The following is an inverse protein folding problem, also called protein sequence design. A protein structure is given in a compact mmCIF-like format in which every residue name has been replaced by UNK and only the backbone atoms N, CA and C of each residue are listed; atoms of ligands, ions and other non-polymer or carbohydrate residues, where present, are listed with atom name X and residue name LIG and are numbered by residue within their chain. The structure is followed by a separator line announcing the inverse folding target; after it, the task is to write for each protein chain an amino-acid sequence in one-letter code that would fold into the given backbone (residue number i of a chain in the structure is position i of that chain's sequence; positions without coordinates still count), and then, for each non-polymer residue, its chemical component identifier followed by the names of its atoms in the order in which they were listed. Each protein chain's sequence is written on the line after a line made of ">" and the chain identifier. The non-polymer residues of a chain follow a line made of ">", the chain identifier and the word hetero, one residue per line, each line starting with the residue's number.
data_IF_252178166917
#
_entry.id   IF_252178166917
#
_cell.length_a   1.000
_cell.length_b   1.000
_cell.length_c   1.000
_cell.angle_alpha   90.00
_cell.angle_beta   90.00
_cell.angle_gamma   90.00
#
_symmetry.space_group_name_H-M   'P 1'
#
loop_
_entity.id
_entity.type
_entity.pdbx_description
1 polymer ?
#
# COMPACT_ATOMS: atom_id res chain seq x y z
N UNK A 1 -63.15 36.56 -21.60
CA UNK A 1 -62.86 35.20 -21.61
C UNK A 1 -61.81 34.50 -21.08
N UNK A 2 -61.28 34.42 -19.81
CA UNK A 2 -60.51 33.74 -19.49
C UNK A 2 -59.87 32.10 -19.50
N UNK A 3 -59.21 31.57 -20.20
CA UNK A 3 -59.03 30.36 -20.16
C UNK A 3 -58.57 30.10 -19.40
N UNK A 4 -58.65 28.69 -19.13
CA UNK A 4 -58.35 27.50 -17.63
C UNK A 4 -57.87 27.07 -18.35
N UNK A 5 -56.34 26.85 -17.95
CA UNK A 5 -55.31 25.77 -18.40
C UNK A 5 -55.52 24.63 -17.36
N UNK A 6 -54.92 23.53 -17.94
CA UNK A 6 -55.61 22.10 -17.03
C UNK A 6 -54.16 21.41 -16.65
N UNK A 7 -53.93 21.09 -15.87
CA UNK A 7 -52.44 19.99 -15.92
C UNK A 7 -52.55 19.16 -15.60
N UNK A 8 -51.48 18.85 -16.73
CA UNK A 8 -50.62 17.25 -17.44
C UNK A 8 -50.41 16.85 -16.24
N UNK A 9 -50.97 15.54 -16.25
CA UNK A 9 -50.47 14.17 -15.21
C UNK A 9 -49.48 13.40 -15.83
N UNK A 10 -48.27 13.77 -15.61
CA UNK A 10 -47.22 12.30 -16.24
C UNK A 10 -46.92 11.34 -15.16
N UNK A 11 -47.54 10.62 -15.64
CA UNK A 11 -47.42 8.85 -15.30
C UNK A 11 -46.10 8.36 -15.52
N UNK A 12 -44.72 8.54 -14.61
CA UNK A 12 -43.89 8.19 -14.93
C UNK A 12 -43.86 7.01 -14.45
N UNK A 13 -43.59 5.35 -15.32
CA UNK A 13 -43.31 4.43 -14.94
C UNK A 13 -41.81 3.99 -14.50
N UNK A 14 -41.89 3.61 -13.11
CA UNK A 14 -40.54 3.16 -12.50
C UNK A 14 -40.35 1.60 -13.11
N UNK A 15 -39.44 1.55 -14.44
CA UNK A 15 -39.08 0.01 -14.11
C UNK A 15 -38.43 -0.15 -12.92
N UNK A 16 -38.62 -1.02 -12.33
CA UNK A 16 -37.94 -1.61 -11.08
C UNK A 16 -37.27 -2.97 -11.96
N UNK A 17 -35.87 -2.85 -11.74
CA UNK A 17 -35.23 -4.15 -12.05
C UNK A 17 -35.05 -5.16 -11.07
N UNK A 18 -36.12 -5.89 -10.51
CA UNK A 18 -35.69 -6.58 -9.35
C UNK A 18 -34.75 -7.31 -9.81
N UNK A 19 -33.14 -7.44 -9.00
CA UNK A 19 -32.01 -8.18 -9.27
C UNK A 19 -32.88 -9.56 -9.31
N UNK A 20 -32.37 -10.52 -10.50
CA UNK A 20 -31.75 -11.61 -10.83
C UNK A 20 -30.42 -11.54 -10.49
N UNK A 21 -29.45 -11.79 -9.82
CA UNK A 21 -28.32 -11.89 -9.83
C UNK A 21 -27.91 -12.59 -8.11
N UNK A 22 -28.05 -13.55 -7.92
CA UNK A 22 -27.16 -14.00 -6.87
C UNK A 22 -26.64 -15.52 -6.68
N UNK A 23 -27.52 -16.20 -8.09
CA UNK A 23 -27.51 -17.51 -8.18
C UNK A 23 -26.94 -18.77 -9.22
N UNK A 24 -26.04 -17.39 -10.47
CA UNK A 24 -25.38 -18.19 -11.86
C UNK A 24 -24.19 -18.56 -11.72
N UNK A 25 -23.46 -18.43 -10.26
CA UNK A 25 -22.24 -18.31 -10.71
C UNK A 25 -21.84 -19.36 -9.75
N UNK A 26 -22.30 -20.26 -9.06
CA UNK A 26 -22.04 -21.47 -8.02
C UNK A 26 -22.11 -22.70 -9.52
N UNK A 27 -21.38 -23.17 -9.36
CA UNK A 27 -20.82 -24.50 -10.53
C UNK A 27 -20.56 -23.82 -11.65
N UNK A 28 -20.27 -22.65 -12.44
CA UNK A 28 -20.19 -22.10 -13.98
C UNK A 28 -18.98 -22.75 -14.26
N UNK A 29 -18.51 -24.01 -15.01
CA UNK A 29 -17.58 -24.47 -15.98
C UNK A 29 -16.92 -23.44 -16.80
N UNK A 30 -15.68 -23.57 -17.42
CA UNK A 30 -15.08 -23.13 -18.71
C UNK A 30 -16.06 -24.12 -19.73
N UNK A 31 -16.78 -23.34 -20.82
CA UNK A 31 -16.85 -23.92 -22.27
C UNK A 31 -15.74 -24.58 -22.57
N UNK A 32 -16.10 -25.62 -23.73
CA UNK A 32 -15.16 -26.65 -24.37
C UNK A 32 -14.05 -25.33 -25.40
N UNK A 33 -14.17 -24.18 -25.22
CA UNK A 33 -13.00 -23.53 -25.42
C UNK A 33 -12.57 -22.93 -24.71
N UNK A 34 -12.38 -23.31 -23.57
CA UNK A 34 -11.88 -22.58 -22.16
C UNK A 34 -12.44 -20.77 -21.57
N UNK A 35 -13.57 -20.59 -22.13
CA UNK A 35 -14.12 -19.11 -21.98
C UNK A 35 -15.22 -19.34 -21.11
N UNK A 36 -15.80 -17.94 -20.78
CA UNK A 36 -16.75 -17.82 -19.66
C UNK A 36 -17.32 -16.69 -20.28
N UNK A 37 -18.82 -16.37 -19.51
CA UNK A 37 -19.12 -15.04 -20.25
C UNK A 37 -18.30 -13.66 -19.65
N UNK A 38 -19.03 -12.42 -20.34
CA UNK A 38 -18.29 -11.16 -20.03
C UNK A 38 -18.27 -11.00 -18.42
N UNK A 39 -16.90 -10.55 -18.03
CA UNK A 39 -17.23 -9.94 -17.03
C UNK A 39 -15.99 -11.43 -15.68
N UNK A 40 -15.88 -12.57 -16.27
CA UNK A 40 -15.39 -13.52 -15.86
C UNK A 40 -14.29 -14.18 -16.87
N UNK A 41 -13.25 -14.82 -15.89
CA UNK A 41 -12.27 -15.73 -16.75
C UNK A 41 -11.96 -16.85 -16.38
N UNK A 42 -11.64 -17.85 -17.56
CA UNK A 42 -11.46 -19.14 -16.90
C UNK A 42 -10.10 -19.73 -16.27
N UNK A 43 -10.05 -19.91 -15.02
CA UNK A 43 -9.65 -20.99 -14.57
C UNK A 43 -9.24 -22.39 -14.92
N UNK A 44 -8.50 -22.62 -16.07
CA UNK A 44 -8.55 -23.88 -16.56
C UNK A 44 -8.07 -24.90 -15.55
N UNK A 45 -7.15 -24.64 -15.56
CA UNK A 45 -6.46 -26.06 -14.26
C UNK A 45 -7.79 -26.12 -13.02
N UNK A 46 -9.02 -25.59 -12.71
CA UNK A 46 -9.81 -25.70 -11.87
C UNK A 46 -11.12 -26.31 -12.22
N UNK A 47 -11.16 -25.70 -13.96
CA UNK A 47 -12.35 -25.97 -14.75
C UNK A 47 -13.34 -25.11 -14.19
N UNK A 48 -13.37 -23.43 -14.00
CA UNK A 48 -14.52 -23.04 -13.44
C UNK A 48 -14.09 -21.35 -13.84
N UNK A 49 -15.41 -20.58 -14.14
CA UNK A 49 -15.28 -19.22 -14.49
C UNK A 49 -15.28 -18.51 -13.15
N UNK A 50 -15.07 -17.43 -13.03
CA UNK A 50 -14.18 -16.86 -11.73
C UNK A 50 -14.17 -15.38 -12.06
N UNK A 51 -15.09 -14.27 -11.67
CA UNK A 51 -14.97 -12.68 -11.61
C UNK A 51 -13.58 -11.96 -12.01
N UNK A 52 -13.95 -11.71 -12.85
CA UNK A 52 -12.35 -10.62 -13.44
C UNK A 52 -12.43 -9.92 -12.41
N UNK A 53 -10.80 -9.51 -11.97
CA UNK A 53 -10.04 -8.45 -10.82
C UNK A 53 -10.55 -9.58 -9.70
N UNK A 54 -11.07 -10.77 -9.34
CA UNK A 54 -11.40 -11.19 -8.35
C UNK A 54 -9.28 -11.56 -7.54
N UNK A 55 -9.49 -11.93 -6.50
CA UNK A 55 -8.78 -13.14 -5.48
C UNK A 55 -8.27 -13.61 -6.43
N UNK A 56 -8.87 -15.26 -6.96
CA UNK A 56 -8.87 -16.37 -7.36
C UNK A 56 -8.76 -16.32 -8.85
N UNK A 57 -8.65 -15.22 -9.79
CA UNK A 57 -8.21 -14.49 -11.00
C UNK A 57 -6.63 -14.21 -11.04
N UNK A 58 -5.64 -14.21 -10.05
CA UNK A 58 -4.50 -13.88 -9.78
C UNK A 58 -3.56 -15.10 -10.03
N UNK A 59 -2.91 -15.53 -11.26
CA UNK A 59 -1.98 -15.91 -11.70
C UNK A 59 -0.69 -15.80 -11.77
N UNK A 60 0.18 -15.68 -11.23
CA UNK A 60 1.56 -15.58 -11.33
C UNK A 60 2.27 -16.13 -12.98
N UNK A 61 2.75 -15.11 -13.81
CA UNK A 61 3.42 -15.73 -14.89
C UNK A 61 4.98 -15.00 -14.53
N UNK A 62 6.10 -15.74 -14.45
CA UNK A 62 7.48 -15.00 -13.74
C UNK A 62 7.02 -13.91 -12.80
N UNK A 63 8.12 -13.31 -13.08
CA UNK A 63 7.65 -12.06 -12.03
C UNK A 63 7.01 -10.98 -12.08
N UNK A 64 5.33 -11.38 -12.71
CA UNK A 64 4.27 -10.70 -12.84
C UNK A 64 2.81 -11.66 -12.40
N UNK A 65 2.29 -10.61 -11.42
CA UNK A 65 1.17 -11.23 -11.01
C UNK A 65 -0.20 -10.76 -12.15
N UNK A 66 -0.51 -11.43 -12.65
CA UNK A 66 -1.73 -11.22 -14.15
C UNK A 66 -3.01 -11.44 -13.46
N UNK A 67 -3.93 -10.59 -13.66
CA UNK A 67 -5.21 -10.55 -13.44
C UNK A 67 -5.92 -10.00 -14.69
N UNK A 68 -7.23 -9.86 -14.74
CA UNK A 68 -7.99 -9.19 -15.47
C UNK A 68 -8.70 -7.79 -15.45
N UNK A 69 -9.11 -6.78 -16.23
CA UNK A 69 -9.85 -5.96 -16.01
C UNK A 69 -11.33 -6.72 -16.11
N UNK A 70 -12.19 -5.57 -15.96
CA UNK A 70 -13.89 -5.80 -15.98
C UNK A 70 -14.39 -6.10 -17.19
N UNK A 71 -13.46 -5.97 -18.70
CA UNK A 71 -13.48 -6.55 -20.23
C UNK A 71 -13.06 -7.68 -20.48
N UNK A 72 -11.79 -8.51 -19.11
CA UNK A 72 -11.79 -9.35 -19.55
C UNK A 72 -10.29 -9.28 -20.36
N UNK A 73 -9.99 -8.32 -20.43
CA UNK A 73 -8.32 -8.23 -21.18
C UNK A 73 -7.20 -8.21 -20.12
N UNK A 74 -5.95 -9.28 -19.96
CA UNK A 74 -5.44 -9.64 -19.23
C UNK A 74 -4.58 -8.02 -19.26
N UNK A 75 -4.12 -7.89 -17.19
CA UNK A 75 -3.35 -6.71 -16.88
C UNK A 75 -2.69 -7.50 -15.95
N UNK A 76 -0.89 -7.36 -16.65
CA UNK A 76 0.45 -7.57 -15.72
C UNK A 76 0.13 -6.71 -14.90
N UNK A 77 0.33 -6.92 -13.47
CA UNK A 77 1.45 -6.04 -12.52
C UNK A 77 2.75 -6.51 -12.16
N UNK A 78 3.72 -5.54 -12.09
CA UNK A 78 5.01 -6.18 -12.19
C UNK A 78 4.93 -6.35 -10.34
N UNK A 79 5.75 -7.22 -10.07
CA UNK A 79 6.31 -7.47 -8.64
C UNK A 79 7.73 -7.57 -8.60
N UNK A 80 8.06 -6.47 -8.11
CA UNK A 80 9.27 -6.20 -7.49
C UNK A 80 10.39 -7.12 -7.08
N UNK A 81 9.75 -7.75 -6.47
CA UNK A 81 10.44 -8.92 -5.31
C UNK A 81 10.00 -10.55 -6.25
N UNK A 82 9.49 -10.49 -7.69
CA UNK A 82 8.83 -11.69 -7.63
C UNK A 82 7.37 -11.86 -7.29
N UNK A 83 6.42 -12.99 -7.73
CA UNK A 83 5.41 -13.54 -7.80
C UNK A 83 5.26 -14.69 -6.85
N UNK A 84 5.05 -14.45 -6.05
CA UNK A 84 4.60 -15.39 -5.00
C UNK A 84 3.52 -16.42 -5.92
N UNK A 85 3.63 -17.42 -6.06
CA UNK A 85 2.76 -18.75 -6.73
C UNK A 85 2.11 -19.58 -5.63
N UNK A 86 3.16 -20.18 -4.80
CA UNK A 86 2.86 -20.39 -3.55
C UNK A 86 1.33 -20.07 -2.11
N UNK A 87 1.31 -18.31 -2.27
CA UNK A 87 0.21 -18.04 -1.88
C UNK A 87 -0.84 -18.53 -2.63
N UNK A 88 -2.21 -18.58 -1.51
CA UNK A 88 -3.54 -18.72 -2.44
C UNK A 88 -4.38 -17.34 -1.16
N UNK A 89 -4.81 -16.20 -2.43
CA UNK A 89 -4.42 -16.24 -3.85
C UNK A 89 -3.02 -16.20 -3.99
N UNK A 90 -2.33 -15.65 -5.03
CA UNK A 90 -1.37 -15.73 -6.05
C UNK A 90 -1.41 -14.00 -5.50
N UNK A 91 0.10 -13.51 -5.27
CA UNK A 91 0.13 -12.28 -4.95
C UNK A 91 1.69 -12.16 -5.19
N UNK A 92 2.22 -10.78 -5.25
CA UNK A 92 3.11 -9.82 -5.72
C UNK A 92 4.13 -10.55 -3.65
N UNK A 93 5.52 -11.04 -3.77
CA UNK A 93 5.93 -11.12 -2.84
C UNK A 93 6.07 -9.72 -1.78
N UNK A 94 5.91 -9.69 -0.81
CA UNK A 94 6.36 -8.34 0.23
C UNK A 94 7.36 -8.63 0.90
N UNK A 95 7.94 -7.55 1.15
CA UNK A 95 9.03 -7.43 2.23
C UNK A 95 8.27 -7.85 4.21
N UNK A 96 8.29 -8.44 3.76
CA UNK A 96 7.94 -8.80 5.67
C UNK A 96 9.07 -8.93 6.88
N UNK A 97 8.99 -7.28 7.51
CA UNK A 97 10.23 -6.98 8.37
C UNK A 97 9.82 -8.20 9.59
N UNK A 98 10.34 -8.36 10.17
CA UNK A 98 10.40 -9.43 11.01
C UNK A 98 10.33 -8.38 12.15
N UNK A 99 10.61 -7.22 12.13
CA UNK A 99 10.79 -6.47 13.69
C UNK A 99 9.70 -5.56 13.08
N UNK A 100 8.01 -5.58 12.60
CA UNK A 100 7.29 -5.28 12.86
C UNK A 100 5.83 -5.77 13.11
N UNK A 101 5.27 -5.40 14.23
CA UNK A 101 3.63 -6.22 14.84
C UNK A 101 3.09 -6.44 13.17
N UNK A 102 1.90 -7.69 13.20
CA UNK A 102 0.66 -7.65 12.31
C UNK A 102 0.14 -6.30 11.87
N UNK A 103 -0.27 -5.18 12.97
CA UNK A 103 -0.87 -3.51 12.69
C UNK A 103 0.25 -2.74 11.96
N UNK A 104 1.48 -3.03 12.10
CA UNK A 104 2.77 -2.10 11.86
C UNK A 104 2.91 -2.82 9.92
N UNK A 105 2.53 -4.21 10.00
CA UNK A 105 2.84 -4.69 8.40
C UNK A 105 1.81 -4.20 7.57
N UNK A 106 0.48 -3.92 8.22
CA UNK A 106 -0.89 -3.58 7.31
C UNK A 106 -0.29 -2.12 6.85
N UNK A 107 0.78 -1.11 7.14
CA UNK A 107 0.87 -0.02 6.81
C UNK A 107 1.89 -0.44 5.54
N UNK A 108 2.36 -1.70 5.02
CA UNK A 108 3.31 -1.74 3.99
C UNK A 108 2.41 -1.52 2.71
N UNK A 109 2.96 -0.58 1.83
CA UNK A 109 1.54 0.22 1.14
C UNK A 109 0.45 0.69 0.82
N UNK A 110 -0.15 1.01 2.05
CA UNK A 110 -1.30 1.58 2.59
C UNK A 110 -0.60 3.10 2.86
N UNK A 111 0.27 3.93 2.19
CA UNK A 111 0.17 5.26 1.68
C UNK A 111 0.60 5.45 0.79
N UNK A 112 -1.03 6.22 0.62
CA UNK A 112 -0.98 7.31 -0.58
C UNK A 112 0.03 8.47 -0.66
N UNK A 113 0.16 9.78 0.09
CA UNK A 113 1.25 10.85 -0.26
C UNK A 113 2.36 10.02 -0.26
N UNK A 114 3.02 10.99 -1.01
CA UNK A 114 4.43 11.03 -1.67
C UNK A 114 5.09 12.19 -1.20
N UNK A 115 6.24 11.89 -0.62
CA UNK A 115 7.49 12.53 0.30
C UNK A 115 8.63 13.05 -1.05
N UNK A 116 8.62 14.62 -1.46
CA UNK A 116 9.83 15.43 -2.04
C UNK A 116 10.17 16.10 -1.41
N UNK A 117 11.76 15.48 -0.83
CA UNK A 117 12.94 17.16 0.32
C UNK A 117 13.79 17.33 -1.33
N UNK A 118 12.83 18.44 -1.75
CA UNK A 118 13.63 19.52 -2.34
C UNK A 118 14.59 20.62 -1.52
N UNK A 119 14.54 20.77 -0.82
CA UNK A 119 15.66 21.75 0.48
C UNK A 119 15.64 20.70 1.51
N UNK A 120 15.87 21.47 2.81
CA UNK A 120 16.23 21.48 3.82
C UNK A 120 14.88 21.17 4.78
N UNK A 121 15.17 19.78 4.95
CA UNK A 121 13.61 19.45 5.84
C UNK A 121 13.82 18.96 7.80
N UNK A 122 13.08 19.26 8.10
CA UNK A 122 13.64 17.94 9.03
C UNK A 122 12.04 16.81 9.82
N UNK A 123 12.05 15.73 10.06
CA UNK A 123 11.03 14.82 10.14
C UNK A 123 11.52 14.50 11.99
N UNK A 124 10.45 14.80 12.24
CA UNK A 124 10.30 14.19 14.11
C UNK A 124 9.60 13.36 14.17
N UNK A 125 10.23 12.14 14.81
CA UNK A 125 9.94 10.54 14.88
C UNK A 125 9.21 10.79 15.70
N UNK A 126 8.84 11.34 17.11
CA UNK A 126 7.68 11.74 17.85
C UNK A 126 6.30 11.83 17.41
N UNK A 127 6.19 12.43 16.40
CA UNK A 127 4.66 13.10 15.63
C UNK A 127 5.06 12.53 14.73
N UNK A 128 5.63 11.73 13.74
CA UNK A 128 5.81 11.42 12.23
C UNK A 128 5.73 12.85 10.99
N UNK A 129 6.00 14.14 11.86
CA UNK A 129 5.30 15.53 11.12
C UNK A 129 6.78 15.50 10.32
N UNK A 130 7.21 15.91 9.17
CA UNK A 130 7.79 16.32 8.13
C UNK A 130 7.49 17.69 7.74
N UNK A 131 9.12 18.80 8.42
CA UNK A 131 9.00 20.55 9.07
C UNK A 131 9.80 20.82 7.39
N UNK A 132 9.17 21.43 6.49
CA UNK A 132 9.63 22.49 5.51
C UNK A 132 10.10 24.03 5.95
N UNK A 133 10.48 24.65 5.44
CA UNK A 133 10.59 25.82 6.12
C UNK A 133 9.55 27.01 5.69
N UNK A 134 8.82 26.30 4.79
CA UNK A 134 6.95 26.97 4.56
C UNK A 134 5.68 26.52 4.67
N UNK A 135 6.20 24.95 4.86
CA UNK A 135 4.99 24.40 5.03
C UNK A 135 5.18 23.05 5.94
N UNK A 136 4.62 22.21 6.06
CA UNK A 136 4.38 21.02 7.25
C UNK A 136 3.86 19.96 6.51
N UNK A 137 4.37 18.98 6.23
CA UNK A 137 3.34 17.61 5.98
C UNK A 137 3.55 16.40 7.15
N UNK A 138 2.00 16.41 7.49
CA UNK A 138 1.77 15.00 8.50
C UNK A 138 1.49 13.85 7.76
N UNK A 139 2.15 12.71 7.40
CA UNK A 139 1.83 11.74 6.98
C UNK A 139 0.47 11.59 7.20
N UNK A 140 -0.22 10.51 6.18
CA UNK A 140 -2.01 9.93 6.71
C UNK A 140 -1.51 8.39 7.30
N UNK A 141 -0.24 8.01 7.35
CA UNK A 141 0.29 6.41 7.78
C UNK A 141 1.26 6.89 8.97
N UNK A 142 1.72 6.77 9.86
CA UNK A 142 1.91 7.07 11.29
C UNK A 142 1.58 5.98 12.23
N UNK A 143 2.88 5.55 13.02
CA UNK A 143 2.37 4.74 14.38
C UNK A 143 3.76 5.22 14.82
N UNK A 144 3.65 5.15 16.53
CA UNK A 144 4.75 4.37 16.98
C UNK A 144 4.71 3.15 17.52
N UNK A 145 5.28 1.83 17.16
CA UNK A 145 5.20 0.48 17.57
C UNK A 145 6.73 0.47 18.98
N UNK A 146 5.40 0.64 19.75
CA UNK A 146 6.87 0.02 21.18
C UNK A 146 7.29 -1.37 20.64
N UNK A 147 8.63 -1.64 21.54
CA UNK A 147 9.62 -2.62 20.94
C UNK A 147 9.96 -3.27 22.96
N UNK A 148 10.26 -4.54 22.52
CA UNK A 148 10.19 -5.80 23.68
C UNK A 148 11.84 -5.28 24.44
N UNK A 149 12.21 -5.67 25.54
CA UNK A 149 13.40 -5.57 25.96
C UNK A 149 13.81 -4.06 26.13
N UNK A 150 13.14 -3.41 26.37
CA UNK A 150 13.69 -1.55 26.54
C UNK A 150 14.22 -1.11 25.22
N UNK A 151 14.40 -1.64 24.00
CA UNK A 151 14.85 -1.21 22.70
C UNK A 151 13.65 0.11 22.50
N UNK A 152 14.16 1.19 21.90
CA UNK A 152 13.89 2.37 21.65
C UNK A 152 12.95 2.03 20.88
N UNK A 153 11.61 2.69 20.86
CA UNK A 153 10.04 2.62 19.78
C UNK A 153 10.52 3.26 18.40
N UNK A 154 10.03 2.35 17.45
CA UNK A 154 9.48 2.65 16.46
C UNK A 154 8.85 3.82 15.70
N UNK A 155 9.50 4.92 14.60
CA UNK A 155 8.34 5.38 14.18
C UNK A 155 8.30 5.14 12.51
N UNK A 156 6.71 4.12 12.86
CA UNK A 156 6.96 3.68 11.59
C UNK A 156 6.03 4.63 10.65
N UNK A 157 6.65 5.30 9.30
CA UNK A 157 5.89 6.02 8.52
C UNK A 157 5.77 5.58 7.20
N UNK A 158 4.61 5.55 6.43
CA UNK A 158 4.12 4.98 5.26
C UNK A 158 4.12 5.86 4.28
N UNK A 159 4.80 6.16 3.07
CA UNK A 159 4.45 6.95 1.97
C UNK A 159 4.14 6.11 0.78
N UNK A 160 4.02 6.43 -0.42
CA UNK A 160 3.93 6.08 -1.90
C UNK A 160 5.09 5.97 -2.29
N UNK A 161 5.68 7.39 -2.82
CA UNK A 161 6.52 7.10 -2.71
C UNK A 161 7.77 7.88 -2.14
N UNK A 162 9.24 8.27 -1.71
CA UNK A 162 10.02 9.32 -1.16
C UNK A 162 11.36 9.67 -1.88
N UNK A 163 11.24 10.65 -1.91
CA UNK A 163 12.59 11.43 -2.97
C UNK A 163 12.95 12.37 -1.98
N UNK A 164 14.31 12.07 -2.19
CA UNK A 164 15.39 13.29 -1.62
C UNK A 164 16.36 13.57 -2.64
N UNK A 165 15.68 14.93 -3.05
CA UNK A 165 16.78 15.74 -4.00
C UNK A 165 18.03 15.85 -4.13
N UNK A 166 18.81 16.19 -5.15
CA UNK A 166 20.38 16.26 -4.43
C UNK A 166 20.58 17.49 -4.31
N UNK A 167 21.36 17.97 -2.98
CA UNK A 167 21.44 19.07 -2.05
C UNK A 167 20.40 19.31 -1.25
N UNK A 168 20.12 18.46 -1.09
CA UNK A 168 18.76 18.87 0.02
C UNK A 168 18.92 17.75 0.67
N UNK A 169 18.72 17.96 2.45
CA UNK A 169 19.10 17.36 3.65
C UNK A 169 17.63 17.09 3.94
N UNK A 170 17.35 16.00 4.43
CA UNK A 170 16.34 15.37 5.60
C UNK A 170 16.73 15.04 7.21
N UNK A 171 16.84 16.21 8.00
CA UNK A 171 17.15 15.50 9.20
C UNK A 171 15.63 15.08 10.06
N UNK A 172 16.62 14.10 10.79
CA UNK A 172 15.67 12.66 12.00
C UNK A 172 16.03 13.14 12.75
N UNK A 173 14.71 13.37 13.76
CA UNK A 173 14.82 13.83 14.79
C UNK A 173 13.83 13.54 16.24
N UNK A 174 14.03 13.34 17.07
CA UNK A 174 12.92 12.83 18.23
C UNK A 174 13.63 11.77 18.61
N UNK A 175 12.50 11.12 19.69
CA UNK A 175 12.99 10.14 20.61
C UNK A 175 13.05 8.62 20.00
N UNK A 176 11.94 8.31 18.70
CA UNK A 176 11.70 6.76 18.17
C UNK A 176 13.26 6.85 16.92
N UNK A 177 13.12 5.84 16.70
CA UNK A 177 13.99 4.75 15.56
C UNK A 177 12.82 5.25 14.23
N UNK A 178 13.75 5.60 13.06
CA UNK A 178 13.15 5.88 12.00
C UNK A 178 12.78 4.55 11.06
N UNK A 179 11.37 4.24 10.67
CA UNK A 179 11.15 2.96 9.47
C UNK A 179 10.56 3.96 8.97
N UNK A 180 11.15 4.10 7.50
CA UNK A 180 10.78 4.94 6.39
C UNK A 180 10.09 3.70 5.50
N UNK A 181 9.08 3.80 4.97
CA UNK A 181 8.71 2.49 4.43
C UNK A 181 8.07 2.94 2.98
N UNK A 182 8.55 2.59 1.77
CA UNK A 182 8.05 3.46 0.37
C UNK A 182 6.94 2.16 -0.42
N UNK A 183 6.22 2.38 -0.78
CA UNK A 183 5.84 0.71 -2.14
C UNK A 183 6.16 1.50 -3.75
N UNK A 184 6.17 2.48 -4.15
CA UNK A 184 6.94 2.48 -5.31
C UNK A 184 8.28 3.03 -4.87
N UNK A 185 8.84 4.25 -5.68
CA UNK A 185 10.37 4.32 -5.38
C UNK A 185 10.69 5.01 -3.94
N UNK A 186 11.88 4.44 -3.49
CA UNK A 186 12.57 5.43 -2.46
C UNK A 186 13.81 5.59 -2.99
N UNK A 187 13.81 6.94 -3.17
CA UNK A 187 15.33 7.52 -3.75
C UNK A 187 15.90 8.92 -3.28
N UNK A 188 17.33 8.70 -2.87
CA UNK A 188 17.88 9.46 -2.02
C UNK A 188 19.10 9.97 -3.12
N UNK A 189 19.15 10.78 -4.01
CA UNK A 189 19.93 12.09 -4.23
C UNK A 189 20.97 13.00 -3.32
N UNK A 190 20.32 13.40 -2.38
CA UNK A 190 20.63 14.34 -1.27
C UNK A 190 21.08 13.61 0.04
N UNK A 191 20.64 13.95 1.20
CA UNK A 191 21.11 13.63 2.83
C UNK A 191 20.22 13.02 3.48
N UNK A 192 19.91 11.61 3.81
CA UNK A 192 19.21 11.75 5.09
C UNK A 192 19.79 11.38 6.61
N UNK A 193 19.82 12.18 7.04
CA UNK A 193 20.95 12.64 8.23
C UNK A 193 19.75 12.28 9.65
N UNK A 194 20.00 10.70 9.70
CA UNK A 194 19.85 10.05 10.60
C UNK A 194 20.63 10.73 12.37
N UNK A 195 21.45 11.53 12.34
CA UNK A 195 22.41 11.78 13.38
C UNK A 195 21.58 11.70 14.62
N UNK A 196 21.58 11.06 15.84
CA UNK A 196 21.32 11.12 16.94
C UNK A 196 22.20 10.15 17.93
N UNK A 197 22.05 10.37 19.27
CA UNK A 197 22.73 9.44 20.26
C UNK A 197 23.10 8.61 19.88
N UNK A 198 23.81 7.56 20.10
CA UNK A 198 23.53 5.98 20.06
C UNK A 198 23.00 5.89 21.77
N UNK A 199 21.55 4.90 21.59
CA UNK A 199 21.21 3.98 22.50
C UNK A 199 22.90 2.55 22.97
N UNK A 200 23.49 2.86 24.11
CA UNK A 200 23.88 1.41 24.38
C UNK A 200 22.93 0.78 24.38
N UNK A 201 22.71 -0.50 23.59
CA UNK A 201 21.78 -1.72 24.29
C UNK A 201 22.55 -2.59 25.48
N UNK A 202 22.03 -2.78 26.43
CA UNK A 202 22.20 -3.63 27.28
C UNK A 202 22.12 -5.04 26.97
N UNK A 203 22.79 -5.89 27.47
CA UNK A 203 22.89 -7.05 27.40
C UNK A 203 21.11 -7.99 27.83
N UNK A 204 20.84 -7.42 28.82
CA UNK A 204 18.98 -7.55 28.89
C UNK A 204 18.11 -6.90 27.95
N UNK A 205 18.81 -6.51 26.93
CA UNK A 205 18.18 -5.63 25.79
C UNK A 205 17.72 -3.86 26.11
N UNK A 206 17.98 -3.33 27.12
CA UNK A 206 17.60 -2.23 28.02
C UNK A 206 18.93 -1.14 27.48
N UNK A 207 17.87 -0.21 26.64
CA UNK A 207 18.55 0.97 26.17
C UNK A 207 18.84 2.45 27.08
N UNK A 208 20.26 1.97 27.14
CA UNK A 208 21.01 3.42 27.62
C UNK A 208 21.49 4.36 26.61
N UNK A 209 21.18 5.93 27.18
CA UNK A 209 21.43 6.62 26.05
C UNK A 209 22.98 7.10 25.74
N UNK A 210 23.28 6.91 24.85
CA UNK A 210 25.02 7.06 24.90
C UNK A 210 25.28 8.23 23.64
N UNK A 211 26.47 8.03 22.90
CA UNK A 211 26.90 8.38 21.53
C UNK A 211 26.92 7.42 20.23
N UNK A 212 26.42 7.28 19.11
CA UNK A 212 26.27 6.99 18.13
C UNK A 212 26.72 7.24 17.08
N UNK A 213 27.40 6.39 16.44
CA UNK A 213 27.53 6.87 14.74
C UNK A 213 26.71 6.55 13.76
N UNK A 214 27.06 7.07 12.32
CA UNK A 214 26.23 6.72 11.94
C UNK A 214 25.90 5.53 11.03
N UNK A 215 24.75 5.08 11.31
CA UNK A 215 24.42 3.72 10.47
C UNK A 215 24.20 3.97 8.86
N UNK A 216 25.18 3.70 7.78
CA UNK A 216 25.05 3.68 6.83
C UNK A 216 25.21 2.57 6.26
N UNK A 217 24.76 1.07 5.60
CA UNK A 217 25.57 0.79 5.27
C UNK A 217 25.56 1.04 3.23
N UNK A 218 26.38 0.97 2.38
CA UNK A 218 26.33 0.95 1.09
C UNK A 218 25.19 0.52 0.46
N UNK A 219 24.04 0.72 -0.31
CA UNK A 219 23.15 0.29 -1.36
C UNK A 219 23.98 0.20 -2.51
#
# INVERSE_FOLDING_TARGET
>A
MKARASPLITIAWVWVFVGCEPSYLDNKRCDEDGRCLPGYTCLVEADRCIPNGSADDRVCRGDRLITHDATGAEVAIECALGCNADARPNRCYLLDPSNLEPASKAFLCSGSQKLVVSSDATLDTASGKVQFRDSDLTPERFRIQFQIAGAPALAVIAFSSVRIEAGARLWVTGPNALVLLACGELRVDGVLDGSGGAGQMLSDGASVAGSGGPGGGRG
#
